data_IF_779944267828
#
_entry.id   IF_779944267828
#
_cell.length_a   1.000
_cell.length_b   1.000
_cell.length_c   1.000
_cell.angle_alpha   90.00
_cell.angle_beta   90.00
_cell.angle_gamma   90.00
#
_symmetry.space_group_name_H-M   'P 1'
#
loop_
_entity.id
_entity.type
_entity.pdbx_description
1 polymer ?
#
# COMPACT_ATOMS: atom_id res chain seq x y z
N UNK A 1 -20.89 29.05 23.09
CA UNK A 1 -19.81 28.19 22.58
C UNK A 1 -19.39 28.37 21.17
N UNK A 2 -18.12 28.85 20.71
CA UNK A 2 -17.81 28.95 19.44
C UNK A 2 -18.18 27.80 18.44
N UNK A 3 -19.01 27.78 17.45
CA UNK A 3 -18.96 26.63 16.36
C UNK A 3 -17.86 26.80 15.83
N UNK A 4 -17.22 28.02 15.76
CA UNK A 4 -15.99 28.03 15.29
C UNK A 4 -15.14 27.26 15.65
N UNK A 5 -14.63 27.71 16.99
CA UNK A 5 -13.51 26.93 17.70
C UNK A 5 -13.73 25.81 17.54
N UNK A 6 -15.15 24.85 17.85
CA UNK A 6 -15.04 24.06 18.14
C UNK A 6 -14.46 22.96 16.77
N UNK A 7 -15.21 23.54 15.62
CA UNK A 7 -14.59 22.93 14.19
C UNK A 7 -13.48 22.89 14.26
N UNK A 8 -12.63 23.97 14.37
CA UNK A 8 -11.04 24.25 14.40
C UNK A 8 -10.33 23.33 15.34
N UNK A 9 -10.68 23.08 16.57
CA UNK A 9 -10.32 21.52 17.43
C UNK A 9 -10.23 20.77 17.07
N UNK A 10 -11.56 20.30 16.71
CA UNK A 10 -11.65 19.04 16.13
C UNK A 10 -11.11 18.49 14.60
N UNK A 11 -11.23 19.62 13.75
CA UNK A 11 -10.51 18.86 12.58
C UNK A 11 -8.68 19.12 13.09
N UNK A 12 -8.45 20.01 13.79
CA UNK A 12 -6.82 20.47 13.89
C UNK A 12 -6.56 18.78 14.82
N UNK A 13 -6.75 18.31 15.72
CA UNK A 13 -6.56 17.05 16.47
C UNK A 13 -6.62 16.09 15.91
N UNK A 14 -7.55 16.03 15.09
CA UNK A 14 -7.95 14.73 13.94
C UNK A 14 -7.23 14.89 13.14
N UNK A 15 -6.70 15.93 12.43
CA UNK A 15 -5.07 15.81 10.93
C UNK A 15 -4.22 15.47 11.73
N UNK A 16 -3.65 15.69 12.99
CA UNK A 16 -2.78 15.38 13.70
C UNK A 16 -2.49 13.79 13.78
N UNK A 17 -3.53 13.15 14.40
CA UNK A 17 -3.91 11.92 14.49
C UNK A 17 -3.04 11.12 13.16
N UNK A 18 -4.37 11.66 12.14
CA UNK A 18 -4.18 11.16 10.98
C UNK A 18 -2.73 11.35 10.60
N UNK A 19 -1.76 12.02 10.63
CA UNK A 19 -0.76 12.29 10.28
C UNK A 19 0.05 11.42 10.79
N UNK A 20 0.11 11.34 12.61
CA UNK A 20 0.79 10.03 13.01
C UNK A 20 0.81 8.89 13.11
N UNK A 21 -0.18 8.61 12.72
CA UNK A 21 -0.87 6.85 12.31
C UNK A 21 -0.20 7.01 11.06
N UNK A 22 -0.41 7.67 9.57
CA UNK A 22 0.26 7.64 8.39
C UNK A 22 1.87 7.71 8.94
N UNK A 23 2.41 8.60 9.61
CA UNK A 23 3.92 8.40 9.99
C UNK A 23 4.06 7.09 10.35
N UNK A 24 3.67 6.20 11.44
CA UNK A 24 3.64 5.23 12.03
C UNK A 24 3.89 3.60 11.00
N UNK A 25 2.75 3.79 10.07
CA UNK A 25 2.35 2.87 9.18
C UNK A 25 3.16 2.78 7.97
N UNK A 26 3.73 4.02 7.81
CA UNK A 26 5.29 4.66 6.72
C UNK A 26 6.60 3.56 7.46
N UNK A 27 6.69 4.29 8.65
CA UNK A 27 7.79 3.31 9.24
C UNK A 27 8.05 1.71 9.11
N UNK A 28 6.73 1.46 9.70
CA UNK A 28 6.36 -0.02 9.43
C UNK A 28 6.65 -0.13 8.22
N UNK A 29 5.85 -0.09 7.23
CA UNK A 29 6.43 -0.06 5.79
C UNK A 29 7.84 -0.17 5.30
N UNK A 30 8.43 0.69 5.68
CA UNK A 30 10.23 1.44 5.28
C UNK A 30 10.58 0.07 5.44
N UNK A 31 10.52 -0.85 7.52
CA UNK A 31 10.98 -1.98 7.79
C UNK A 31 10.34 -3.31 6.87
N UNK A 32 9.10 -3.20 6.57
CA UNK A 32 8.63 -4.55 6.03
C UNK A 32 8.23 -4.62 4.36
N UNK A 33 7.92 -3.53 3.63
CA UNK A 33 7.91 -3.33 2.51
C UNK A 33 6.49 -3.52 1.79
N UNK A 34 5.85 -3.87 2.54
CA UNK A 34 3.93 -3.83 2.00
C UNK A 34 3.22 -3.70 3.11
N UNK A 35 3.59 -3.09 3.78
CA UNK A 35 2.73 -3.20 5.09
C UNK A 35 2.15 -1.75 5.49
N UNK A 36 2.31 -0.61 4.76
CA UNK A 36 1.52 0.37 4.41
C UNK A 36 0.01 0.49 3.97
N UNK A 37 -0.02 -0.07 3.04
CA UNK A 37 -1.58 -0.35 2.70
C UNK A 37 -2.34 -1.16 3.67
N UNK A 38 -1.88 -2.07 4.22
CA UNK A 38 -3.31 -2.95 5.30
C UNK A 38 -2.75 -1.72 6.63
N UNK A 39 -2.29 -1.35 7.10
CA UNK A 39 -2.18 -0.47 8.53
C UNK A 39 -2.67 0.54 8.14
N UNK A 40 -2.47 1.75 7.17
CA UNK A 40 -3.30 2.33 7.02
C UNK A 40 -4.46 2.80 6.26
N UNK A 41 -4.94 1.45 5.37
CA UNK A 41 -6.18 1.58 5.02
C UNK A 41 -7.01 0.81 6.40
N UNK A 42 -6.89 0.31 7.06
CA UNK A 42 -7.64 -0.37 8.31
C UNK A 42 -7.81 0.80 8.84
N UNK A 43 -6.56 1.81 9.45
CA UNK A 43 -7.49 2.73 10.38
C UNK A 43 -8.47 3.79 9.56
N UNK A 44 -7.91 4.12 8.45
CA UNK A 44 -9.13 4.25 7.65
C UNK A 44 -10.44 4.38 7.43
N UNK A 45 -10.47 3.01 7.19
CA UNK A 45 -12.01 2.36 7.20
C UNK A 45 -12.59 2.46 8.70
N UNK A 46 -11.57 2.03 9.48
CA UNK A 46 -11.88 2.58 11.35
C UNK A 46 -12.38 3.58 11.42
N UNK A 47 -11.76 4.53 11.09
CA UNK A 47 -12.57 5.92 11.05
C UNK A 47 -13.98 6.48 10.70
N UNK A 48 -14.02 5.68 9.71
CA UNK A 48 -15.67 6.15 8.59
C UNK A 48 -15.12 6.41 7.69
N UNK A 49 -13.60 6.49 6.77
CA UNK A 49 -13.61 6.69 5.55
C UNK A 49 -13.58 5.28 4.40
N UNK A 50 -14.69 6.15 3.52
CA UNK A 50 -14.74 4.61 2.54
C UNK A 50 -13.83 3.89 1.84
N UNK A 51 -14.22 2.72 1.43
CA UNK A 51 -12.89 1.57 0.92
C UNK A 51 -12.90 2.56 -0.12
N UNK A 52 -13.21 3.17 -0.66
CA UNK A 52 -12.61 3.92 -2.28
C UNK A 52 -11.61 4.48 -2.38
N UNK A 53 -12.36 5.86 -1.11
CA UNK A 53 -11.56 6.62 -0.54
C UNK A 53 -10.12 6.24 -0.16
N UNK A 54 -9.99 5.90 0.79
CA UNK A 54 -9.24 4.91 1.72
C UNK A 54 -7.96 4.68 0.59
N UNK A 55 -8.30 3.61 -0.16
CA UNK A 55 -7.68 2.89 -0.82
C UNK A 55 -6.66 3.86 -2.17
N UNK A 56 -7.77 4.90 -2.90
CA UNK A 56 -6.81 5.84 -3.19
C UNK A 56 -5.84 6.42 -2.88
N UNK A 57 -6.35 7.41 -1.49
CA UNK A 57 -5.39 7.97 -0.91
C UNK A 57 -4.12 7.32 -0.51
N UNK A 58 -4.27 6.09 0.17
CA UNK A 58 -3.37 5.29 0.37
C UNK A 58 -2.21 4.91 -0.74
N UNK A 59 -2.47 4.71 -1.80
CA UNK A 59 -1.80 4.55 -3.29
C UNK A 59 -1.12 5.59 -3.78
N UNK A 60 -2.20 6.73 -3.56
CA UNK A 60 -1.39 7.68 -3.98
C UNK A 60 -0.22 8.59 -2.62
N UNK A 61 -0.35 8.42 -1.91
CA UNK A 61 0.46 8.78 -0.58
C UNK A 61 1.91 7.55 -1.18
N UNK A 62 1.78 6.01 -0.94
CA UNK A 62 2.74 5.04 -1.57
C UNK A 62 3.11 5.21 -2.38
N UNK A 63 2.82 5.68 -3.59
CA UNK A 63 3.39 5.96 -4.90
C UNK A 63 4.56 7.41 -4.74
N UNK A 64 3.79 8.61 -3.95
CA UNK A 64 4.75 9.53 -3.52
C UNK A 64 6.32 9.44 -2.60
N UNK A 65 6.08 8.29 -1.56
CA UNK A 65 6.81 7.60 -0.46
C UNK A 65 7.86 7.29 -1.46
N UNK A 66 7.17 5.71 -2.32
CA UNK A 66 8.43 5.00 -3.20
C UNK A 66 9.11 6.15 -4.00
N UNK A 67 8.56 6.77 -4.78
CA UNK A 67 8.98 7.47 -5.83
C UNK A 67 10.65 8.35 -5.41
N UNK A 68 10.21 8.76 -3.85
CA UNK A 68 11.15 9.51 -3.25
C UNK A 68 12.34 8.91 -2.52
N UNK A 69 11.86 7.54 -2.21
CA UNK A 69 12.69 5.75 -1.47
C UNK A 69 13.60 5.63 -3.29
N UNK A 70 12.73 5.57 -4.30
CA UNK A 70 13.35 5.00 -5.36
C UNK A 70 14.76 5.98 -5.67
N UNK A 71 14.27 7.62 -5.95
CA UNK A 71 14.96 8.45 -5.88
C UNK A 71 16.03 8.76 -4.98
N UNK A 72 16.19 8.45 -3.93
CA UNK A 72 17.27 8.61 -3.28
C UNK A 72 18.44 7.31 -3.58
N UNK A 73 17.68 6.24 -3.86
CA UNK A 73 18.47 4.81 -3.99
C UNK A 73 19.62 5.63 -5.32
N UNK A 74 19.17 6.10 -6.37
CA UNK A 74 19.20 6.74 -7.56
C UNK A 74 20.39 7.69 -7.57
N UNK A 75 20.57 8.57 -6.59
CA UNK A 75 21.27 9.84 -5.95
C UNK A 75 22.71 8.46 -5.30
N UNK A 76 22.49 7.53 -4.79
CA UNK A 76 23.03 6.82 -4.02
C UNK A 76 23.98 5.74 -5.36
N UNK A 77 23.70 6.02 -6.45
CA UNK A 77 24.66 5.17 -7.37
C UNK A 77 23.93 3.36 -7.26
N UNK A 78 23.17 3.14 -6.28
CA UNK A 78 22.90 1.91 -5.42
C UNK A 78 22.00 1.30 -6.66
N UNK A 79 21.79 1.11 -8.04
CA UNK A 79 20.70 1.54 -8.71
C UNK A 79 21.33 0.34 -10.15
N UNK A 80 20.62 -0.98 -10.11
CA UNK A 80 21.16 -1.31 -11.02
C UNK A 80 19.74 -1.29 -12.24
N UNK A 81 20.25 -0.46 -13.19
CA UNK A 81 19.84 0.45 -14.27
C UNK A 81 18.75 -0.65 -15.19
N UNK A 82 19.14 -2.18 -15.64
CA UNK A 82 18.78 -2.91 -16.54
C UNK A 82 17.31 -3.86 -15.80
N UNK A 83 18.17 -3.85 -14.34
CA UNK A 83 16.69 -4.64 -13.49
C UNK A 83 15.75 -3.41 -13.09
N UNK A 84 16.15 -2.33 -12.90
CA UNK A 84 15.16 -1.27 -13.14
C UNK A 84 13.69 -0.90 -14.06
N UNK A 85 14.74 -0.92 -15.26
CA UNK A 85 13.57 -0.86 -16.18
C UNK A 85 13.19 -2.25 -17.02
N UNK A 86 14.00 -3.22 -16.30
CA UNK A 86 13.04 -4.27 -16.49
C UNK A 86 11.86 -4.50 -15.56
N UNK A 87 11.66 -4.04 -14.68
CA UNK A 87 10.41 -3.76 -13.39
C UNK A 87 9.90 -2.39 -14.26
N UNK A 88 10.19 -1.46 -14.10
CA UNK A 88 9.56 0.08 -14.38
C UNK A 88 8.43 -0.18 -15.63
N UNK A 89 9.35 -0.39 -17.02
CA UNK A 89 8.54 -0.38 -18.13
C UNK A 89 7.32 -1.99 -18.22
N UNK A 90 7.44 -2.99 -18.15
CA UNK A 90 6.42 -3.89 -17.82
C UNK A 90 5.22 -3.43 -16.81
N UNK A 91 5.53 -3.01 -15.86
CA UNK A 91 4.92 -2.86 -14.55
C UNK A 91 3.96 -1.60 -15.35
N UNK A 92 4.37 -0.29 -15.46
CA UNK A 92 3.75 0.64 -15.94
C UNK A 92 3.18 0.19 -17.41
N UNK A 93 3.53 -0.55 -17.96
CA UNK A 93 2.80 -0.77 -19.15
C UNK A 93 0.80 -1.56 -18.59
N UNK A 94 1.47 -2.68 -17.67
CA UNK A 94 0.66 -3.53 -17.13
C UNK A 94 -0.51 -2.66 -16.29
N UNK A 95 0.14 -1.91 -15.77
CA UNK A 95 -0.68 -1.07 -14.68
C UNK A 95 -1.86 0.14 -15.30
N UNK A 96 -0.96 0.46 -16.53
CA UNK A 96 -2.51 1.48 -18.15
C UNK A 96 -3.32 0.70 -18.30
N UNK A 97 -2.70 -0.73 -18.44
CA UNK A 97 -3.48 -1.46 -19.52
C UNK A 97 -4.63 -1.88 -18.34
N UNK A 98 -4.01 -2.65 -17.29
CA UNK A 98 -4.82 -3.34 -15.85
C UNK A 98 -5.84 -2.19 -15.87
N UNK A 99 -5.86 -1.03 -15.35
CA UNK A 99 -6.53 0.14 -15.13
C UNK A 99 -7.49 0.21 -15.99
N UNK A 100 -6.90 0.55 -17.30
CA UNK A 100 -8.02 1.04 -18.14
C UNK A 100 -9.18 -0.40 -18.74
N UNK A 101 -8.68 -1.85 -18.84
CA UNK A 101 -9.47 -2.73 -18.74
C UNK A 101 -10.38 -2.87 -17.44
N UNK A 102 -9.79 -2.72 -16.58
CA UNK A 102 -11.13 -2.81 -14.73
C UNK A 102 -11.68 -1.36 -15.26
N UNK A 103 -11.10 -0.41 -15.72
CA UNK A 103 -12.38 0.54 -15.43
C UNK A 103 -13.49 0.77 -16.48
N UNK A 104 -13.00 0.07 -17.78
CA UNK A 104 -13.70 -0.10 -18.68
C UNK A 104 -15.08 -1.23 -18.41
N UNK A 105 -14.89 -1.48 -17.15
CA UNK A 105 -16.32 -2.97 -17.36
C UNK A 105 -16.85 -2.22 -15.83
N UNK A 106 -18.42 -2.60 -15.77
CA UNK A 106 -19.23 -2.27 -14.47
C UNK A 106 -18.16 -2.87 -13.01
N UNK A 107 -18.01 -2.08 -12.26
CA UNK A 107 -17.28 -2.40 -11.22
C UNK A 107 -18.31 -3.42 -9.84
N UNK A 108 -19.23 -3.33 -10.10
CA UNK A 108 -20.40 -4.72 -9.30
C UNK A 108 -19.99 -6.00 -9.85
N UNK A 109 -20.13 -6.03 -10.95
CA UNK A 109 -19.82 -7.24 -11.89
C UNK A 109 -18.61 -7.68 -11.54
N UNK A 110 -17.55 -7.09 -11.30
CA UNK A 110 -15.82 -7.89 -11.15
C UNK A 110 -15.68 -7.95 -9.82
N UNK A 111 -16.33 -6.66 -8.86
CA UNK A 111 -16.25 -6.69 -6.72
C UNK A 111 -16.16 -7.97 -6.82
N UNK A 112 -17.03 -9.24 -6.86
CA UNK A 112 -16.51 -10.36 -6.42
C UNK A 112 -15.80 -11.42 -6.77
N UNK A 113 -15.21 -11.18 -7.89
CA UNK A 113 -13.97 -11.72 -8.66
C UNK A 113 -12.55 -11.27 -7.99
N UNK A 114 -12.64 -9.89 -7.55
CA UNK A 114 -11.37 -9.25 -7.17
C UNK A 114 -11.74 -9.71 -5.80
N UNK A 115 -12.79 -10.08 -4.78
CA UNK A 115 -12.89 -10.64 -3.58
C UNK A 115 -12.70 -11.84 -3.23
N UNK A 116 -12.82 -12.95 -4.38
CA UNK A 116 -12.68 -13.80 -4.22
C UNK A 116 -11.10 -14.33 -4.28
N UNK A 117 -10.23 -13.18 -5.51
CA UNK A 117 -8.83 -13.48 -5.71
C UNK A 117 -8.25 -12.95 -4.45
N UNK A 118 -8.75 -11.75 -4.07
CA UNK A 118 -7.82 -11.57 -2.48
C UNK A 118 -7.99 -12.74 -1.72
N UNK A 119 -8.78 -13.23 -1.34
CA UNK A 119 -9.48 -13.89 -0.38
C UNK A 119 -8.65 -15.10 -0.52
N UNK A 120 -8.16 -15.63 -1.52
CA UNK A 120 -7.38 -17.03 -1.56
C UNK A 120 -6.20 -16.34 -1.66
N UNK A 121 -5.33 -15.47 -1.90
CA UNK A 121 -4.31 -14.64 -1.65
C UNK A 121 -3.79 -14.77 -0.34
N UNK A 122 -4.73 -14.31 0.70
CA UNK A 122 -4.87 -14.19 1.83
C UNK A 122 -4.38 -15.47 2.58
N UNK A 123 -5.36 -16.29 2.62
CA UNK A 123 -4.97 -17.70 2.62
C UNK A 123 -3.94 -18.52 2.24
N UNK A 124 -3.54 -18.51 0.82
CA UNK A 124 -2.51 -18.39 0.06
C UNK A 124 -0.76 -18.37 0.96
N UNK A 125 -0.82 -16.71 1.27
CA UNK A 125 0.02 -16.14 2.53
C UNK A 125 0.10 -16.53 3.98
N UNK A 126 -0.78 -16.81 4.77
CA UNK A 126 -1.13 -17.58 5.53
C UNK A 126 -0.45 -18.91 5.74
N UNK A 127 -0.98 -19.65 5.01
CA UNK A 127 -0.24 -21.20 4.28
C UNK A 127 0.78 -21.31 4.33
N UNK A 128 1.47 -20.17 3.48
CA UNK A 128 2.87 -20.02 3.02
C UNK A 128 3.97 -19.77 4.88
N UNK A 129 2.94 -18.45 5.63
CA UNK A 129 3.55 -18.55 6.90
C UNK A 129 3.89 -19.34 7.78
N UNK A 130 3.16 -20.48 7.83
CA UNK A 130 2.68 -21.34 9.20
C UNK A 130 3.52 -22.95 7.99
N UNK A 131 3.93 -22.77 7.13
CA UNK A 131 4.73 -23.52 6.72
C UNK A 131 6.19 -23.50 6.35
N UNK A 132 6.50 -22.39 7.11
CA UNK A 132 8.25 -21.70 7.37
C UNK A 132 8.53 -23.09 8.34
N UNK A 133 8.86 -23.79 8.57
CA UNK A 133 9.30 -24.43 9.25
C UNK A 133 10.11 -25.32 8.69
N UNK A 134 11.41 -25.32 7.97
CA UNK A 134 11.82 -25.85 7.64
C UNK A 134 12.86 -25.74 6.73
N UNK A 135 13.40 -24.25 6.67
CA UNK A 135 14.56 -24.21 5.62
C UNK A 135 15.90 -24.26 6.15
N UNK A 136 16.53 -25.53 5.76
CA UNK A 136 17.53 -26.38 6.27
C UNK A 136 18.83 -24.98 6.13
N UNK A 137 19.53 -24.51 7.48
CA UNK A 137 20.55 -24.41 7.31
C UNK A 137 22.03 -25.10 6.78
N UNK A 138 21.92 -25.80 5.33
CA UNK A 138 22.85 -26.84 5.06
C UNK A 138 23.62 -26.14 3.71
N UNK A 139 23.80 -25.13 3.63
CA UNK A 139 25.03 -24.44 2.62
C UNK A 139 25.27 -23.31 3.06
N UNK A 140 26.42 -23.54 3.54
CA UNK A 140 27.85 -23.11 4.20
C UNK A 140 28.76 -23.88 4.67
N UNK A 141 29.14 -24.76 3.94
CA UNK A 141 30.27 -25.24 3.94
C UNK A 141 31.43 -24.62 3.11
#
# INVERSE_FOLDING_TARGET
MDVTKFIHQNITTSIYLYMLVGFVAQLIDGSLGMAYGVSSTSFLISTGVSPAVSSASVHAAEVFTTGISGLSHWRFKNINKKMFMQLAIPGAIGAIVGAYFLSSFNGEMIKPYITIYLLLMGFRIIYKAWKKKNIDSKKFK
#
